data_IF_555545340579
#
_entry.id   IF_555545340579
#
_cell.length_a   1.000
_cell.length_b   1.000
_cell.length_c   1.000
_cell.angle_alpha   90.00
_cell.angle_beta   90.00
_cell.angle_gamma   90.00
#
_symmetry.space_group_name_H-M   'P 1'
#
loop_
_entity.id
_entity.type
_entity.pdbx_description
1 polymer ?
#
# COMPACT_ATOMS: atom_id res chain seq x y z
N UNK A 1 -22.19 -10.58 -10.90
CA UNK A 1 -21.32 -10.16 -10.31
C UNK A 1 -20.83 -9.73 -9.40
N UNK A 2 -20.70 -10.17 -8.39
CA UNK A 2 -20.63 -9.69 -7.25
C UNK A 2 -20.14 -8.59 -7.11
N UNK A 3 -20.43 -7.65 -6.61
CA UNK A 3 -19.93 -7.08 -6.08
C UNK A 3 -19.39 -6.80 -4.65
N UNK A 4 -18.76 -7.49 -4.48
CA UNK A 4 -18.66 -8.05 -2.81
C UNK A 4 -17.12 -7.38 -2.88
N UNK A 5 -16.62 -6.35 -2.50
CA UNK A 5 -15.49 -6.47 -1.81
C UNK A 5 -14.85 -6.98 -1.33
N UNK A 6 -13.69 -7.29 -2.59
CA UNK A 6 -12.63 -8.48 -1.90
C UNK A 6 -12.04 -8.15 -0.90
N UNK A 7 -11.77 -8.73 0.48
CA UNK A 7 -10.73 -8.30 1.20
C UNK A 7 -10.20 -9.67 1.63
N UNK A 8 -9.34 -9.04 2.17
CA UNK A 8 -7.74 -10.19 2.11
C UNK A 8 -7.33 -9.98 4.23
N UNK A 9 -7.21 -10.93 4.27
CA UNK A 9 -6.77 -11.10 5.68
C UNK A 9 -5.00 -10.59 5.67
N UNK A 10 -4.67 -10.15 7.22
CA UNK A 10 -3.03 -9.79 6.11
C UNK A 10 -2.16 -10.75 5.86
N UNK A 11 -1.99 -12.16 6.39
CA UNK A 11 -1.12 -13.11 5.86
C UNK A 11 -1.66 -13.62 4.33
N UNK A 12 -2.78 -13.17 3.79
CA UNK A 12 -3.44 -13.51 2.70
C UNK A 12 -2.79 -12.22 1.64
N UNK A 13 -2.75 -10.90 1.91
CA UNK A 13 -2.61 -10.20 1.51
C UNK A 13 -0.80 -9.87 1.23
N UNK A 14 -0.07 -10.39 2.65
CA UNK A 14 1.23 -10.63 2.39
C UNK A 14 1.94 -11.52 1.26
N UNK A 15 1.29 -12.68 1.42
CA UNK A 15 1.54 -13.45 0.27
C UNK A 15 1.12 -13.18 -1.15
N UNK A 16 0.36 -12.47 -1.62
CA UNK A 16 -0.44 -11.55 -2.72
C UNK A 16 0.85 -10.61 -3.06
N UNK A 17 1.24 -9.86 -2.20
CA UNK A 17 2.29 -9.09 -2.36
C UNK A 17 3.32 -9.03 -2.33
N UNK A 18 3.84 -9.69 -1.43
CA UNK A 18 5.32 -11.08 -1.21
C UNK A 18 5.97 -9.52 -0.73
N UNK A 19 5.09 -9.18 0.50
CA UNK A 19 5.59 -8.11 1.39
C UNK A 19 5.12 -8.78 2.79
N UNK A 20 6.37 -8.94 3.96
CA UNK A 20 6.17 -9.43 5.28
C UNK A 20 5.19 -9.17 6.08
N UNK A 21 4.66 -9.69 6.86
CA UNK A 21 3.58 -9.11 7.26
C UNK A 21 4.34 -7.79 8.69
N UNK A 22 4.98 -8.44 8.83
CA UNK A 22 6.44 -7.55 9.56
C UNK A 22 6.21 -6.31 9.14
N UNK A 23 6.38 -6.01 7.70
CA UNK A 23 6.32 -4.86 6.18
C UNK A 23 4.85 -4.25 6.63
N UNK A 24 4.14 -4.90 6.56
CA UNK A 24 2.76 -4.27 6.03
C UNK A 24 2.34 -3.45 7.45
N UNK A 25 2.67 -4.11 8.49
CA UNK A 25 2.21 -3.91 9.95
C UNK A 25 3.53 -2.41 10.05
N UNK A 26 4.43 -2.05 9.32
CA UNK A 26 4.98 -0.80 9.47
C UNK A 26 4.53 -0.18 8.59
N UNK A 27 3.89 -0.32 7.63
CA UNK A 27 3.74 0.52 6.38
C UNK A 27 1.92 0.91 6.90
N UNK A 28 1.77 0.28 7.79
CA UNK A 28 0.08 0.64 8.30
C UNK A 28 -0.12 1.84 9.14
N UNK A 29 1.51 1.70 10.34
CA UNK A 29 1.47 2.64 11.38
C UNK A 29 2.20 3.61 11.19
N UNK A 30 2.66 3.50 9.61
CA UNK A 30 3.57 4.88 9.17
C UNK A 30 2.36 5.38 8.32
N UNK A 31 1.48 4.85 8.01
CA UNK A 31 0.74 5.87 7.09
C UNK A 31 0.66 5.44 5.88
N UNK A 32 1.51 4.94 5.75
CA UNK A 32 2.39 4.49 4.19
C UNK A 32 1.34 3.61 2.90
N UNK A 33 0.85 2.80 3.62
CA UNK A 33 0.18 2.07 3.52
C UNK A 33 -1.12 1.23 4.45
N UNK A 34 -2.46 1.81 4.75
CA UNK A 34 -3.17 1.54 5.58
C UNK A 34 -4.19 0.59 5.68
N UNK A 35 -3.86 -0.44 6.18
CA UNK A 35 -5.38 -1.51 6.38
C UNK A 35 -6.45 -1.13 5.84
N UNK A 36 -7.32 -1.82 4.68
CA UNK A 36 -8.51 -0.97 5.17
C UNK A 36 -9.90 -1.32 6.52
N UNK A 37 -9.37 -2.19 6.98
CA UNK A 37 -10.29 -2.36 7.83
C UNK A 37 -9.42 -3.04 8.99
N UNK A 38 -10.10 -2.28 10.31
CA UNK A 38 -8.90 -3.06 11.89
C UNK A 38 -10.35 -3.26 12.49
N UNK A 39 -9.98 -4.20 13.06
CA UNK A 39 -11.18 -5.19 13.64
C UNK A 39 -10.53 -4.63 15.32
N UNK A 40 -11.75 -3.81 16.14
CA UNK A 40 -11.31 -3.03 17.32
C UNK A 40 -11.03 -4.21 18.22
N UNK A 41 -11.91 -5.39 18.26
CA UNK A 41 -11.80 -6.23 19.72
C UNK A 41 -10.05 -7.13 18.99
N UNK A 42 -10.03 -7.54 17.83
CA UNK A 42 -8.93 -8.22 17.97
C UNK A 42 -8.08 -7.60 17.51
N UNK A 43 -7.55 -6.39 16.64
CA UNK A 43 -7.20 -5.78 15.84
C UNK A 43 -6.11 -6.20 14.46
N UNK A 44 -7.04 -7.53 14.13
CA UNK A 44 -6.79 -7.59 12.76
C UNK A 44 -7.23 -7.05 11.77
N UNK A 45 -6.07 -7.59 11.17
CA UNK A 45 -5.69 -6.41 9.73
C UNK A 45 -6.35 -6.72 8.56
N UNK A 46 -7.32 -6.26 7.50
CA UNK A 46 -8.12 -6.45 6.72
C UNK A 46 -7.48 -5.56 5.14
N UNK A 47 -7.12 -6.21 4.43
CA UNK A 47 -6.81 -5.31 3.01
C UNK A 47 -7.59 -5.65 1.99
N UNK A 48 -8.01 -4.49 1.22
CA UNK A 48 -8.74 -4.31 -0.28
C UNK A 48 -7.88 -5.33 -1.51
N UNK A 49 -8.88 -5.91 -2.28
CA UNK A 49 -7.78 -6.94 -3.08
C UNK A 49 -7.26 -5.71 -3.92
N UNK A 50 -7.78 -4.49 -3.86
CA UNK A 50 -7.13 -3.03 -4.86
C UNK A 50 -6.30 -2.38 -4.27
N UNK A 51 -6.08 -2.69 -2.96
CA UNK A 51 -4.61 -2.23 -2.56
C UNK A 51 -3.48 -2.84 -2.92
N UNK A 52 -3.73 -4.42 -3.29
CA UNK A 52 -2.49 -4.85 -4.29
C UNK A 52 -1.35 -4.38 -4.59
N UNK A 53 -2.20 -3.19 -6.28
CA UNK A 53 -1.03 -2.42 -6.85
C UNK A 53 -0.59 -1.48 -6.04
N UNK A 54 -1.35 -0.88 -5.51
CA UNK A 54 -0.70 0.15 -4.50
C UNK A 54 0.49 -0.62 -3.94
N UNK A 55 0.17 -1.47 -3.03
CA UNK A 55 1.49 -2.16 -2.17
C UNK A 55 2.72 -2.88 -3.07
N UNK A 56 2.50 -3.45 -4.43
CA UNK A 56 3.33 -3.52 -5.04
C UNK A 56 3.77 -2.23 -5.48
N UNK A 57 3.44 -1.09 -5.62
CA UNK A 57 4.51 0.24 -5.92
C UNK A 57 4.98 0.29 -4.90
N UNK A 58 4.91 0.49 -3.68
CA UNK A 58 5.68 0.49 -2.56
C UNK A 58 6.84 -0.26 -2.43
N UNK A 59 6.63 -1.67 -3.28
CA UNK A 59 7.45 -2.40 -3.04
C UNK A 59 8.47 -2.03 -4.27
N UNK A 60 8.24 -1.93 -5.05
CA UNK A 60 9.16 -1.36 -6.60
C UNK A 60 9.97 -0.45 -6.06
N UNK A 61 9.49 0.87 -5.34
CA UNK A 61 9.83 1.88 -4.89
C UNK A 61 10.93 1.53 -3.79
N UNK A 62 10.67 0.83 -2.71
CA UNK A 62 11.79 0.37 -2.38
C UNK A 62 12.92 -0.89 -2.69
N UNK A 63 12.64 -1.16 -3.37
CA UNK A 63 13.52 -2.10 -4.32
C UNK A 63 14.46 -1.15 -5.15
N UNK A 64 13.87 0.08 -5.58
CA UNK A 64 14.88 1.29 -6.11
C UNK A 64 15.36 1.73 -4.65
N UNK A 65 15.18 1.89 -3.62
CA UNK A 65 15.89 2.75 -2.47
C UNK A 65 15.33 3.67 -2.39
N UNK A 66 14.00 4.07 -2.78
CA UNK A 66 13.28 5.26 -2.69
C UNK A 66 12.76 5.29 -1.10
N UNK A 67 13.54 6.48 -0.42
CA UNK A 67 12.84 6.87 1.11
C UNK A 67 11.02 6.95 1.19
N UNK A 68 10.88 6.24 2.44
CA UNK A 68 9.68 6.19 2.47
C UNK A 68 8.83 7.65 2.32
N UNK A 69 9.43 8.31 3.44
CA UNK A 69 8.95 9.88 3.02
C UNK A 69 8.72 10.08 1.24
N UNK A 70 9.46 10.09 0.05
CA UNK A 70 9.04 10.44 -0.48
C UNK A 70 7.74 9.67 -1.02
N UNK A 71 8.08 8.08 -1.10
CA UNK A 71 6.68 7.38 -1.59
C UNK A 71 5.59 7.78 -0.71
N UNK A 72 5.70 8.40 -0.01
CA UNK A 72 4.41 8.70 1.06
C UNK A 72 3.84 9.29 0.00
N UNK A 73 4.64 10.65 -0.14
CA UNK A 73 4.47 12.03 -0.83
C UNK A 73 4.16 11.69 -2.36
N UNK A 74 4.29 10.58 -2.84
CA UNK A 74 3.92 10.51 -4.52
C UNK A 74 2.49 9.53 -3.94
N UNK A 75 2.38 8.87 -3.10
CA UNK A 75 0.96 8.20 -3.02
C UNK A 75 -0.26 9.55 -2.35
N UNK A 76 0.23 10.13 -2.21
CA UNK A 76 -0.54 10.97 -1.29
C UNK A 76 -0.85 12.10 -2.27
N UNK A 77 -0.61 12.10 -3.48
CA UNK A 77 -0.98 12.76 -4.12
C UNK A 77 -2.61 12.35 -5.42
N UNK A 78 -3.33 13.13 -5.31
CA UNK A 78 -4.51 12.22 -5.54
C UNK A 78 -4.93 12.40 -6.71
N UNK A 79 -4.37 13.21 -7.63
CA UNK A 79 -4.16 13.40 -9.11
C UNK A 79 -2.89 12.91 -9.61
N UNK A 80 -2.13 12.84 -9.13
CA UNK A 80 -0.38 12.22 -9.74
C UNK A 80 0.25 12.93 -9.96
N UNK A 81 -0.69 14.02 -9.53
CA UNK A 81 0.26 15.32 -10.28
C UNK A 81 1.72 15.76 -10.62
N UNK A 82 1.87 14.88 -8.69
CA UNK A 82 3.53 15.01 -8.50
C UNK A 82 4.24 14.11 -9.32
N UNK A 83 3.50 13.25 -10.07
CA UNK A 83 4.95 12.12 -10.62
C UNK A 83 5.15 12.75 -11.83
N UNK A 84 4.32 13.99 -12.20
CA UNK A 84 4.30 14.25 -13.87
C UNK A 84 5.28 15.43 -13.57
N UNK A 85 5.08 16.75 -12.95
CA UNK A 85 5.59 18.19 -13.82
C UNK A 85 7.38 18.30 -13.51
N UNK A 86 7.83 17.35 -12.37
CA UNK A 86 9.24 18.27 -12.47
C UNK A 86 9.92 16.92 -13.24
N UNK A 87 9.56 16.24 -13.78
CA UNK A 87 10.34 14.85 -14.62
C UNK A 87 10.61 15.77 -15.75
N UNK A 88 11.60 15.98 -16.83
CA UNK A 88 11.58 16.33 -17.96
C UNK A 88 11.09 15.44 -18.82
N UNK A 89 10.88 14.68 -18.45
CA UNK A 89 9.97 13.66 -19.72
C UNK A 89 10.83 13.70 -20.48
N UNK A 90 11.62 13.47 -21.12
CA UNK A 90 11.94 13.28 -22.02
C UNK A 90 11.75 12.10 -22.46
#
# INVERSE_FOLDING_TARGET
>A
MPAVPATLAIGDFSRATLLTIKTLRHYHDTGLLAAAEVDPQTGYRRYLTSQIPQAQMIKRFRELQMPLSEIRQLLASPDGSIATPSWPRT
#
